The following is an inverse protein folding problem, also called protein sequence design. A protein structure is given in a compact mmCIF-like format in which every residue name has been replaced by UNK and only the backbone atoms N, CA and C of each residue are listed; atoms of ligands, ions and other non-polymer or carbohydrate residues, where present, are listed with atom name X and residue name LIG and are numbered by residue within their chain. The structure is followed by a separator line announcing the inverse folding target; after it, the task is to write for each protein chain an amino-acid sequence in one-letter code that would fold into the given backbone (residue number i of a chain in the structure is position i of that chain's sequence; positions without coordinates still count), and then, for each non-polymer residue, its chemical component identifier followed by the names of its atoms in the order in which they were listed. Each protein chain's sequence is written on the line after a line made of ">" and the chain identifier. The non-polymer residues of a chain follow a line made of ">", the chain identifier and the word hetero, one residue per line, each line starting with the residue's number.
data_IF_763732877890
#
_entry.id   IF_763732877890
#
_cell.length_a   1.000
_cell.length_b   1.000
_cell.length_c   1.000
_cell.angle_alpha   90.00
_cell.angle_beta   90.00
_cell.angle_gamma   90.00
#
_symmetry.space_group_name_H-M   'P 1'
#
loop_
_entity.id
_entity.type
_entity.pdbx_description
1 polymer ?
#
# COMPACT_ATOMS: atom_id res chain seq x y z
N UNK A 1 46.63 -47.53 28.41
CA UNK A 1 46.26 -47.03 26.59
C UNK A 1 45.98 -45.63 26.70
N UNK A 2 46.62 -45.04 25.92
CA UNK A 2 45.89 -43.76 26.16
C UNK A 2 44.51 -43.57 25.35
N UNK A 3 43.24 -43.05 25.62
CA UNK A 3 41.87 -42.82 24.72
C UNK A 3 42.10 -42.01 23.60
N UNK A 4 41.64 -42.51 22.44
CA UNK A 4 42.20 -41.34 21.36
C UNK A 4 41.43 -39.91 21.51
N UNK A 5 41.93 -39.24 20.82
CA UNK A 5 41.37 -37.84 21.10
C UNK A 5 40.04 -37.53 20.40
N UNK A 6 39.01 -36.70 21.31
CA UNK A 6 37.45 -36.35 20.83
C UNK A 6 36.99 -35.88 19.82
N UNK A 7 38.08 -35.53 18.71
CA UNK A 7 37.98 -34.47 18.11
C UNK A 7 37.97 -35.13 16.84
N UNK A 8 38.42 -36.61 16.75
CA UNK A 8 38.55 -37.75 15.53
C UNK A 8 37.11 -38.14 15.28
N UNK A 9 36.65 -37.54 13.86
CA UNK A 9 35.36 -37.00 13.22
C UNK A 9 34.69 -39.19 12.76
N UNK A 10 33.46 -39.04 13.20
CA UNK A 10 33.19 -40.72 12.79
C UNK A 10 33.36 -40.91 11.50
N UNK A 11 34.11 -42.20 11.08
CA UNK A 11 34.85 -42.59 9.84
C UNK A 11 33.71 -43.81 9.12
N UNK A 12 32.56 -43.83 9.01
CA UNK A 12 31.66 -45.04 8.54
C UNK A 12 31.56 -44.74 6.92
N UNK A 13 31.60 -43.73 6.48
CA UNK A 13 31.68 -43.42 4.61
C UNK A 13 33.00 -43.42 4.20
N UNK A 14 33.92 -43.11 4.92
CA UNK A 14 35.06 -42.61 4.55
C UNK A 14 36.05 -43.19 5.75
N UNK A 15 36.85 -44.04 5.67
CA UNK A 15 38.10 -45.17 6.59
C UNK A 15 38.74 -44.35 6.86
N UNK A 16 39.54 -44.05 7.83
CA UNK A 16 40.65 -43.22 8.19
C UNK A 16 42.07 -44.23 7.98
N UNK A 17 42.56 -43.37 7.02
CA UNK A 17 43.87 -44.02 6.58
C UNK A 17 45.15 -43.70 7.34
N UNK A 18 45.58 -45.13 8.12
CA UNK A 18 47.21 -45.44 9.08
C UNK A 18 48.15 -45.49 8.13
N UNK A 19 49.55 -44.59 8.19
CA UNK A 19 50.72 -44.86 7.57
C UNK A 19 51.69 -44.96 8.82
N UNK A 20 52.65 -45.66 8.47
CA UNK A 20 53.62 -45.72 9.52
C UNK A 20 55.02 -44.86 9.07
N UNK A 21 55.23 -43.96 8.84
CA UNK A 21 56.42 -43.23 9.07
C UNK A 21 57.50 -43.70 9.88
N UNK A 22 58.88 -44.13 9.27
CA UNK A 22 60.16 -44.84 9.53
C UNK A 22 60.91 -43.78 9.04
N UNK A 23 61.80 -42.52 10.01
CA UNK A 23 62.82 -41.95 9.44
C UNK A 23 63.84 -42.18 10.49
N UNK A 24 65.21 -42.19 9.67
CA UNK A 24 66.24 -41.92 10.44
C UNK A 24 67.43 -41.16 9.74
N UNK A 25 68.11 -40.08 10.62
CA UNK A 25 69.24 -39.52 10.32
C UNK A 25 70.15 -39.95 8.79
N UNK A 26 70.40 -41.62 9.31
CA UNK A 26 71.15 -42.37 8.48
C UNK A 26 70.74 -43.16 7.10
N UNK A 27 69.42 -43.14 7.37
CA UNK A 27 68.65 -44.20 6.01
C UNK A 27 67.49 -43.37 5.48
N UNK A 28 67.18 -43.89 4.64
CA UNK A 28 66.30 -42.65 3.90
C UNK A 28 64.66 -43.08 4.53
N UNK A 29 63.98 -42.27 4.23
CA UNK A 29 62.58 -42.71 5.20
C UNK A 29 62.14 -43.22 4.31
N UNK A 30 61.39 -44.28 5.20
CA UNK A 30 60.30 -45.21 4.27
C UNK A 30 58.67 -44.73 5.02
N UNK A 31 57.84 -44.81 4.02
CA UNK A 31 56.51 -44.73 4.33
C UNK A 31 55.62 -46.30 4.05
N UNK A 32 54.97 -46.72 5.35
CA UNK A 32 54.08 -47.60 4.47
C UNK A 32 52.72 -47.71 5.39
N UNK A 33 51.73 -47.54 4.07
CA UNK A 33 50.12 -47.42 4.66
C UNK A 33 49.98 -49.01 5.49
N UNK A 34 49.72 -48.65 6.38
CA UNK A 34 49.23 -50.18 7.10
C UNK A 34 47.92 -50.82 7.08
N UNK A 35 47.10 -49.81 7.61
CA UNK A 35 45.63 -50.39 7.28
C UNK A 35 44.48 -48.95 7.71
N UNK A 36 43.40 -49.66 7.09
CA UNK A 36 42.11 -48.49 7.08
C UNK A 36 41.44 -48.94 8.32
N UNK A 37 40.89 -47.40 9.16
CA UNK A 37 40.61 -47.58 10.63
C UNK A 37 39.01 -47.31 10.32
N UNK A 38 37.71 -47.66 10.21
CA UNK A 38 36.72 -47.40 10.44
C UNK A 38 36.26 -47.15 12.06
N UNK A 39 35.90 -45.83 12.84
CA UNK A 39 35.46 -44.93 13.83
C UNK A 39 33.86 -45.62 13.35
N UNK A 40 33.41 -46.06 14.52
CA UNK A 40 32.12 -45.99 14.40
C UNK A 40 31.50 -44.62 15.36
N UNK A 41 30.26 -44.37 14.88
CA UNK A 41 29.53 -42.99 15.62
C UNK A 41 29.23 -42.92 17.06
N UNK A 42 30.33 -43.02 17.75
CA UNK A 42 30.17 -42.81 19.56
C UNK A 42 29.63 -41.81 20.34
N UNK A 43 30.17 -40.28 19.61
CA UNK A 43 29.57 -39.33 19.92
C UNK A 43 29.53 -37.93 19.10
N UNK A 44 28.53 -37.14 19.08
CA UNK A 44 28.25 -36.36 17.90
C UNK A 44 29.85 -34.97 18.13
N UNK A 45 30.10 -34.81 16.58
CA UNK A 45 31.75 -34.30 16.40
C UNK A 45 31.89 -32.86 17.58
N UNK A 46 32.96 -32.87 17.22
CA UNK A 46 33.22 -31.64 18.60
C UNK A 46 33.31 -30.71 17.93
N UNK A 47 32.33 -29.81 18.29
CA UNK A 47 31.67 -28.61 17.29
C UNK A 47 33.10 -27.67 17.99
N UNK A 48 33.75 -27.34 17.23
CA UNK A 48 34.35 -25.90 17.42
C UNK A 48 33.94 -24.82 17.92
N UNK A 49 34.19 -24.00 19.23
CA UNK A 49 32.89 -22.78 19.74
C UNK A 49 32.99 -21.71 18.22
N UNK A 50 34.20 -21.59 17.56
CA UNK A 50 33.85 -20.51 16.64
C UNK A 50 33.52 -21.35 14.97
N UNK A 51 33.50 -22.65 15.29
CA UNK A 51 32.77 -23.07 13.41
C UNK A 51 31.21 -22.06 13.56
N UNK A 52 30.40 -22.16 14.07
CA UNK A 52 29.35 -21.29 13.88
C UNK A 52 29.60 -19.95 13.53
N UNK A 53 30.24 -19.31 13.84
CA UNK A 53 30.91 -18.06 12.97
C UNK A 53 31.25 -18.09 11.55
N UNK A 54 31.71 -19.06 10.97
CA UNK A 54 32.14 -19.13 9.44
C UNK A 54 31.26 -20.00 8.56
N UNK A 55 30.03 -20.49 9.02
CA UNK A 55 28.92 -20.93 8.16
C UNK A 55 28.16 -19.70 6.97
N UNK A 56 27.84 -19.88 6.24
CA UNK A 56 26.99 -19.14 5.63
C UNK A 56 25.64 -19.36 6.78
N UNK A 57 24.74 -18.03 6.69
CA UNK A 57 23.55 -18.29 7.44
C UNK A 57 22.38 -18.35 6.78
N UNK A 58 21.24 -18.97 7.04
CA UNK A 58 20.47 -18.81 5.89
C UNK A 58 19.94 -17.89 5.67
N UNK A 59 19.14 -17.47 4.65
CA UNK A 59 18.57 -16.48 3.93
C UNK A 59 17.23 -16.09 4.65
N UNK A 60 17.12 -14.96 5.25
CA UNK A 60 15.83 -14.29 5.59
C UNK A 60 14.78 -14.08 4.87
N UNK A 61 13.84 -14.38 4.76
CA UNK A 61 12.49 -14.18 4.28
C UNK A 61 11.40 -13.64 4.64
N UNK A 62 11.43 -11.99 4.24
CA UNK A 62 10.44 -11.65 5.09
C UNK A 62 9.16 -11.72 4.29
N UNK A 63 7.91 -12.46 5.03
CA UNK A 63 6.30 -12.58 4.32
C UNK A 63 5.91 -11.37 5.09
N UNK A 64 5.49 -10.50 3.60
CA UNK A 64 4.20 -9.46 3.88
C UNK A 64 2.93 -10.05 4.34
N UNK A 65 2.67 -9.26 4.97
CA UNK A 65 0.83 -9.33 5.03
C UNK A 65 -0.19 -9.95 3.41
N UNK A 66 -1.00 -10.75 3.71
CA UNK A 66 -1.38 -10.84 2.85
C UNK A 66 -2.61 -9.86 2.39
N UNK A 67 -3.08 -9.46 0.78
CA UNK A 67 -4.06 -8.27 0.86
C UNK A 67 -5.69 -8.52 1.75
N UNK A 68 -6.06 -7.53 2.12
CA UNK A 68 -7.49 -7.72 2.59
C UNK A 68 -8.48 -8.06 1.16
N UNK A 69 -9.12 -8.83 1.70
CA UNK A 69 -10.51 -9.97 1.09
C UNK A 69 -11.23 -8.64 0.15
N UNK A 70 -11.49 -7.93 -1.06
CA UNK A 70 -11.94 -6.99 -1.26
C UNK A 70 -13.90 -7.94 -1.13
N UNK A 71 -14.85 -6.83 -1.17
CA UNK A 71 -16.29 -7.31 -1.64
C UNK A 71 -16.72 -7.77 -3.05
N UNK A 72 -17.34 -8.77 -3.30
CA UNK A 72 -17.69 -8.81 -4.65
C UNK A 72 -18.32 -7.70 -5.62
N UNK A 73 -17.71 -6.91 -6.99
CA UNK A 73 -18.01 -6.21 -7.32
C UNK A 73 -19.32 -5.89 -7.56
N UNK A 74 -20.36 -7.39 -8.16
CA UNK A 74 -21.70 -7.18 -8.22
C UNK A 74 -22.28 -6.96 -6.95
N UNK A 75 -21.92 -7.15 -6.20
CA UNK A 75 -22.42 -6.55 -4.79
C UNK A 75 -22.17 -5.35 -4.36
N UNK A 76 -21.26 -4.58 -4.50
CA UNK A 76 -21.08 -3.13 -4.35
C UNK A 76 -21.55 -2.44 -5.55
N UNK A 77 -22.05 -3.21 -7.11
CA UNK A 77 -22.77 -2.24 -8.25
C UNK A 77 -24.22 -2.08 -7.55
N UNK A 78 -24.72 -3.43 -7.32
CA UNK A 78 -25.84 -3.23 -6.97
C UNK A 78 -26.40 -1.96 -5.72
N UNK A 79 -25.90 -2.19 -4.67
CA UNK A 79 -25.66 -1.20 -3.58
C UNK A 79 -25.57 0.39 -4.20
N UNK A 80 -24.78 0.46 -5.08
CA UNK A 80 -24.64 1.80 -5.66
C UNK A 80 -26.17 2.09 -6.70
N UNK A 81 -26.23 1.12 -7.31
CA UNK A 81 -27.54 1.32 -8.21
C UNK A 81 -28.89 2.02 -7.03
N UNK A 82 -28.94 1.05 -6.02
CA UNK A 82 -29.81 1.21 -4.86
C UNK A 82 -29.82 2.41 -4.32
N UNK A 83 -28.84 3.11 -4.31
CA UNK A 83 -28.15 4.16 -3.66
C UNK A 83 -28.71 5.60 -4.80
N UNK A 84 -28.42 5.19 -6.03
CA UNK A 84 -28.72 6.13 -6.83
C UNK A 84 -30.18 6.04 -7.72
N UNK A 85 -31.05 4.89 -6.80
CA UNK A 85 -32.25 5.05 -7.78
C UNK A 85 -32.90 6.31 -6.94
N UNK A 86 -33.23 6.69 -5.75
CA UNK A 86 -34.22 8.02 -5.35
C UNK A 86 -33.54 9.05 -6.40
N UNK A 87 -32.52 9.33 -6.80
CA UNK A 87 -31.95 10.42 -7.52
C UNK A 87 -32.45 10.49 -9.27
N UNK A 88 -32.83 9.58 -9.42
CA UNK A 88 -33.64 9.19 -10.64
C UNK A 88 -35.15 9.17 -10.74
N UNK A 89 -35.48 8.82 -9.53
CA UNK A 89 -36.93 8.84 -9.00
C UNK A 89 -36.94 10.56 -8.99
N UNK A 90 -35.98 11.19 -8.18
CA UNK A 90 -36.56 12.97 -8.04
C UNK A 90 -36.40 13.16 -9.51
N UNK A 91 -35.39 12.99 -10.29
CA UNK A 91 -35.33 13.56 -12.17
C UNK A 91 -36.36 13.22 -12.61
N UNK A 92 -37.14 12.06 -12.44
CA UNK A 92 -38.61 11.91 -13.36
C UNK A 92 -39.50 12.32 -12.63
N UNK A 93 -39.47 12.93 -11.47
CA UNK A 93 -40.73 13.80 -10.94
C UNK A 93 -40.71 14.67 -11.27
N UNK A 94 -39.06 15.13 -11.72
CA UNK A 94 -39.03 16.83 -11.46
C UNK A 94 -39.48 16.87 -13.29
N UNK A 95 -39.43 16.10 -14.36
CA UNK A 95 -39.69 15.98 -15.62
C UNK A 95 -41.06 16.08 -15.45
N UNK A 96 -42.05 15.33 -14.78
CA UNK A 96 -43.30 15.41 -15.06
C UNK A 96 -44.07 16.76 -14.28
N UNK A 97 -43.56 16.97 -13.41
CA UNK A 97 -44.16 18.56 -12.26
C UNK A 97 -43.92 19.61 -13.47
N UNK A 98 -42.62 19.93 -14.25
CA UNK A 98 -42.08 20.90 -14.73
C UNK A 98 -41.95 22.06 -14.46
N UNK A 99 -41.49 22.24 -13.07
CA UNK A 99 -41.33 23.44 -12.52
C UNK A 99 -40.56 24.52 -13.13
N UNK A 100 -41.40 25.42 -13.21
CA UNK A 100 -41.32 26.95 -13.88
C UNK A 100 -40.25 27.45 -13.67
N UNK A 101 -38.81 27.72 -14.11
CA UNK A 101 -37.76 28.37 -13.75
C UNK A 101 -37.23 29.52 -14.43
N UNK A 102 -38.33 30.44 -14.26
CA UNK A 102 -38.37 31.68 -15.65
C UNK A 102 -37.33 33.11 -15.12
N UNK A 103 -36.33 32.89 -14.05
CA UNK A 103 -35.51 33.84 -13.66
C UNK A 103 -34.15 33.53 -14.09
N UNK A 104 -34.23 32.20 -14.13
CA UNK A 104 -32.70 31.63 -14.16
C UNK A 104 -31.47 32.19 -14.97
N UNK A 105 -32.23 32.46 -16.51
CA UNK A 105 -31.48 33.06 -17.55
C UNK A 105 -30.99 34.90 -17.10
N UNK A 106 -31.60 35.28 -16.00
CA UNK A 106 -31.49 36.95 -15.71
C UNK A 106 -30.67 37.38 -15.14
N UNK A 107 -30.08 38.04 -16.05
CA UNK A 107 -28.77 38.97 -15.79
C UNK A 107 -27.79 39.02 -14.67
N UNK A 108 -29.13 39.53 -13.38
CA UNK A 108 -28.43 39.21 -12.10
C UNK A 108 -28.37 38.28 -11.19
N UNK A 109 -28.61 37.09 -12.03
CA UNK A 109 -28.64 35.88 -11.14
C UNK A 109 -28.28 34.40 -11.53
N UNK A 110 -27.99 34.69 -12.94
CA UNK A 110 -26.81 33.71 -14.00
C UNK A 110 -25.42 33.67 -13.21
N UNK A 111 -24.94 35.39 -12.96
CA UNK A 111 -23.66 34.89 -12.25
C UNK A 111 -23.40 34.30 -11.17
N UNK A 112 -24.49 34.53 -10.05
CA UNK A 112 -24.74 33.73 -8.95
C UNK A 112 -24.96 31.93 -9.32
N UNK A 113 -25.38 31.99 -10.18
CA UNK A 113 -25.67 30.11 -9.98
C UNK A 113 -24.34 29.31 -10.87
N UNK A 114 -23.91 30.54 -11.77
CA UNK A 114 -22.36 29.95 -12.43
C UNK A 114 -21.41 30.29 -11.11
N UNK A 115 -21.60 31.02 -10.23
CA UNK A 115 -20.43 31.15 -9.05
C UNK A 115 -20.47 30.03 -8.08
N UNK A 116 -22.03 29.43 -7.59
CA UNK A 116 -21.82 28.40 -7.36
C UNK A 116 -21.54 26.73 -7.60
N UNK A 117 -21.85 26.99 -8.90
CA UNK A 117 -21.66 25.49 -9.90
C UNK A 117 -19.77 25.93 -10.00
N UNK A 118 -18.99 27.07 -9.95
CA UNK A 118 -17.74 26.98 -9.97
C UNK A 118 -17.37 26.63 -8.84
N UNK A 119 -17.95 26.47 -7.55
CA UNK A 119 -17.87 25.97 -5.81
C UNK A 119 -18.16 24.49 -6.43
N UNK A 120 -18.55 23.83 -6.45
CA UNK A 120 -19.02 22.67 -6.70
C UNK A 120 -18.25 21.76 -7.46
N UNK A 121 -17.72 22.24 -8.56
CA UNK A 121 -16.40 21.89 -9.45
C UNK A 121 -15.08 21.84 -9.00
N UNK A 122 -15.29 23.02 -8.30
CA UNK A 122 -14.11 23.31 -7.29
C UNK A 122 -13.60 22.04 -6.09
N UNK A 123 -15.38 21.16 -5.82
CA UNK A 123 -15.35 20.22 -4.83
C UNK A 123 -14.90 19.25 -5.31
N UNK A 124 -15.64 18.65 -6.61
CA UNK A 124 -15.08 17.36 -7.45
C UNK A 124 -13.89 17.57 -7.31
N UNK A 125 -13.39 18.61 -8.27
CA UNK A 125 -12.19 18.50 -8.21
C UNK A 125 -10.64 18.27 -6.90
N UNK A 126 -11.46 19.00 -6.18
CA UNK A 126 -10.83 18.36 -4.80
C UNK A 126 -11.17 17.30 -4.03
N UNK A 127 -11.84 16.59 -4.54
CA UNK A 127 -12.25 15.12 -4.18
C UNK A 127 -11.14 14.08 -5.42
N UNK A 128 -10.94 14.71 -6.77
CA UNK A 128 -10.18 14.07 -7.78
C UNK A 128 -8.24 13.99 -7.18
N UNK A 129 -8.14 14.94 -7.15
CA UNK A 129 -6.75 15.49 -7.22
C UNK A 129 -6.30 17.05 -6.55
N UNK A 130 -7.03 17.45 -5.85
CA UNK A 130 -6.44 18.63 -5.41
C UNK A 130 -6.38 18.24 -3.82
N UNK A 131 -4.87 19.43 -3.27
CA UNK A 131 -4.66 19.32 -1.94
C UNK A 131 -5.64 20.36 -1.35
N UNK A 132 -5.54 20.26 -0.02
CA UNK A 132 -6.48 20.97 1.08
C UNK A 132 -6.06 22.40 1.28
N UNK A 133 -4.83 22.94 1.06
CA UNK A 133 -4.35 24.33 0.69
C UNK A 133 -4.80 24.74 -0.34
N UNK A 134 -4.67 23.86 -1.43
CA UNK A 134 -5.20 25.15 -2.98
C UNK A 134 -6.41 24.72 -2.85
N UNK A 135 -7.69 24.39 -2.58
CA UNK A 135 -9.07 24.34 -2.55
C UNK A 135 -9.19 25.50 -1.55
N UNK A 136 -8.65 25.76 -0.87
CA UNK A 136 -8.53 26.83 0.76
C UNK A 136 -8.46 28.01 -0.35
N UNK A 137 -7.31 27.97 -0.77
CA UNK A 137 -6.59 29.27 -1.68
C UNK A 137 -7.66 29.51 -2.62
N UNK A 138 -8.47 28.71 -3.75
CA UNK A 138 -8.74 28.69 -5.06
C UNK A 138 -10.13 29.33 -4.60
N UNK A 139 -10.52 28.84 -3.06
CA UNK A 139 -12.13 28.76 -2.53
C UNK A 139 -12.41 30.62 -1.93
N UNK A 140 -11.09 30.47 -1.15
CA UNK A 140 -11.22 32.35 -0.86
C UNK A 140 -10.97 33.90 -1.99
N UNK A 141 -10.33 32.94 -3.04
CA UNK A 141 -10.48 33.88 -4.32
C UNK A 141 -12.04 33.76 -4.77
N UNK A 142 -12.57 32.60 -5.33
CA UNK A 142 -13.70 32.24 -5.64
C UNK A 142 -15.13 32.96 -4.52
N UNK A 143 -14.74 33.22 -3.46
CA UNK A 143 -15.85 33.98 -2.45
C UNK A 143 -15.93 34.87 -2.73
N UNK A 144 -15.33 35.68 -2.85
CA UNK A 144 -15.36 36.97 -3.29
C UNK A 144 -16.68 37.26 -4.32
N UNK A 145 -16.54 36.97 -5.47
CA UNK A 145 -17.19 36.51 -7.05
C UNK A 145 -18.55 36.43 -5.73
N UNK A 146 -19.01 35.38 -5.64
CA UNK A 146 -19.66 34.35 -5.19
C UNK A 146 -20.39 35.45 -3.95
N UNK A 147 -19.53 36.09 -3.03
CA UNK A 147 -20.77 36.56 -2.01
C UNK A 147 -21.27 38.06 -2.47
N UNK A 148 -20.32 38.50 -4.09
CA UNK A 148 -20.71 39.95 -4.81
C UNK A 148 -21.82 39.92 -5.67
N UNK A 149 -22.00 38.42 -6.34
CA UNK A 149 -23.30 38.06 -7.15
C UNK A 149 -24.05 37.73 -5.95
N UNK A 150 -24.07 36.97 -5.22
CA UNK A 150 -25.09 36.26 -4.14
C UNK A 150 -25.92 37.80 -4.00
N UNK A 151 -24.88 38.79 -2.94
CA UNK A 151 -25.87 40.22 -2.44
C UNK A 151 -26.59 40.47 -3.67
N UNK A 152 -26.36 40.84 -5.00
CA UNK A 152 -27.09 41.25 -6.40
C UNK A 152 -28.34 40.16 -6.84
N UNK A 153 -28.26 39.35 -6.32
CA UNK A 153 -29.07 38.55 -7.42
C UNK A 153 -30.24 38.48 -5.68
N UNK A 154 -29.82 38.01 -4.68
CA UNK A 154 -30.84 37.83 -3.76
C UNK A 154 -31.61 39.56 -3.26
N UNK A 155 -30.46 40.38 -3.46
CA UNK A 155 -31.55 42.43 -3.70
C UNK A 155 -32.11 42.16 -4.61
N UNK A 156 -32.23 41.17 -6.10
CA UNK A 156 -32.88 41.90 -7.12
C UNK A 156 -33.94 40.31 -6.59
N UNK A 157 -34.01 39.43 -6.10
CA UNK A 157 -35.59 38.72 -5.98
C UNK A 157 -36.43 39.56 -4.77
N UNK A 158 -35.57 39.63 -3.67
CA UNK A 158 -36.29 40.76 -2.82
C UNK A 158 -37.40 41.80 -3.31
N UNK A 159 -36.79 42.53 -4.21
CA UNK A 159 -37.02 44.11 -4.72
C UNK A 159 -38.37 43.56 -5.71
N UNK A 160 -38.32 42.36 -6.67
CA UNK A 160 -39.21 41.46 -7.04
C UNK A 160 -40.96 41.42 -5.98
N UNK A 161 -40.06 40.87 -4.91
CA UNK A 161 -41.10 39.98 -3.92
C UNK A 161 -42.26 41.15 -3.18
N UNK A 162 -41.02 42.45 -3.40
CA UNK A 162 -41.78 43.46 -2.59
C UNK A 162 -42.97 44.43 -4.06
N UNK A 163 -42.85 43.85 -5.21
CA UNK A 163 -43.15 44.39 -6.00
C UNK A 163 -42.69 45.65 -6.98
N UNK A 164 -41.51 45.87 -6.54
CA UNK A 164 -40.49 47.40 -6.46
C UNK A 164 -40.33 46.62 -8.22
N UNK A 165 -40.21 45.90 -9.03
CA UNK A 165 -39.60 45.73 -10.29
C UNK A 165 -40.97 46.20 -11.20
N UNK A 166 -41.32 47.33 -11.43
CA UNK A 166 -41.63 47.92 -12.50
C UNK A 166 -40.69 49.08 -13.65
N UNK A 167 -40.29 48.29 -14.27
CA UNK A 167 -40.35 48.86 -15.54
C UNK A 167 -38.88 47.47 -16.52
#
# INVERSE_FOLDING_TARGET
>A
MARPPSSLPPSTTDPLKVSLYIGSFVHPPVQYELFDLVVPPSQPPAQHPEEVHFHVRPEIQHTFQPDQKLPPKVISAFFTLLLAAPWVVLLGLWAHIRPQVPYLFSPSILPFVASLAAFEALLVQYWVALKLGQVLFYGAILAIPTALTGQRALAALGERRLGKSSK
#
